data_IF_990415006260
#
_entry.id   IF_990415006260
#
_cell.length_a   1.000
_cell.length_b   1.000
_cell.length_c   1.000
_cell.angle_alpha   90.00
_cell.angle_beta   90.00
_cell.angle_gamma   90.00
#
_symmetry.space_group_name_H-M   'P 1'
#
loop_
_entity.id
_entity.type
_entity.pdbx_description
1 polymer ?
#
# COMPACT_ATOMS: atom_id res chain seq x y z
N UNK A 1 -17.64 -6.55 -4.92
CA UNK A 1 -16.63 -7.56 -5.94
C UNK A 1 -15.60 -8.50 -5.15
N UNK A 2 -15.19 -9.51 -5.06
CA UNK A 2 -13.64 -9.81 -4.73
C UNK A 2 -12.54 -9.50 -5.96
N UNK A 3 -11.57 -9.48 -5.19
CA UNK A 3 -10.25 -9.41 -6.08
C UNK A 3 -9.82 -10.78 -5.98
N UNK A 4 -9.15 -11.18 -7.20
CA UNK A 4 -9.10 -12.01 -7.73
C UNK A 4 -7.77 -12.16 -7.40
N UNK A 5 -6.63 -13.51 -6.60
CA UNK A 5 -5.85 -13.77 -6.24
C UNK A 5 -4.36 -13.06 -6.55
N UNK A 6 -4.33 -12.87 -7.79
CA UNK A 6 -3.37 -12.23 -9.22
C UNK A 6 -2.94 -10.45 -8.37
N UNK A 7 -4.53 -10.00 -8.54
CA UNK A 7 -4.76 -8.52 -8.35
C UNK A 7 -4.21 -7.98 -6.47
N UNK A 8 -4.80 -8.87 -5.82
CA UNK A 8 -4.80 -9.17 -4.83
C UNK A 8 -3.10 -9.09 -4.02
N UNK A 9 -2.29 -10.08 -4.72
CA UNK A 9 -1.12 -10.44 -4.78
C UNK A 9 -0.09 -9.11 -5.03
N UNK A 10 -0.79 -8.26 -6.02
CA UNK A 10 0.09 -7.27 -7.00
C UNK A 10 -0.28 -6.09 -5.62
N UNK A 11 -1.36 -5.91 -5.63
CA UNK A 11 -1.55 -5.30 -4.25
C UNK A 11 -0.56 -4.68 -3.55
N UNK A 12 -0.56 -6.32 -2.75
CA UNK A 12 0.02 -6.49 -1.33
C UNK A 12 1.89 -5.96 -1.95
N UNK A 13 2.25 -6.41 -3.04
CA UNK A 13 3.58 -6.15 -3.37
C UNK A 13 3.34 -4.41 -3.51
N UNK A 14 2.58 -3.89 -4.06
CA UNK A 14 2.81 -2.46 -4.13
C UNK A 14 2.86 -1.64 -2.72
N UNK A 15 2.09 -2.36 -1.66
CA UNK A 15 2.27 -1.56 -0.33
C UNK A 15 3.39 -2.03 0.49
N UNK A 16 3.76 -3.49 0.52
CA UNK A 16 5.20 -3.98 0.81
C UNK A 16 6.20 -2.79 0.13
N UNK A 17 6.57 -2.58 -0.99
CA UNK A 17 7.43 -2.00 -2.06
C UNK A 17 7.06 -0.19 -0.92
N UNK A 18 6.43 0.02 -1.03
CA UNK A 18 5.84 1.61 -0.38
C UNK A 18 6.10 1.47 1.12
N UNK A 19 6.25 0.90 2.34
CA UNK A 19 6.91 0.06 3.58
C UNK A 19 8.31 0.55 3.11
N UNK A 20 8.47 -0.32 2.46
CA UNK A 20 10.25 -0.23 2.01
C UNK A 20 10.65 1.40 2.08
N UNK A 21 10.03 2.11 1.02
CA UNK A 21 10.73 3.22 0.92
C UNK A 21 10.61 4.20 2.01
N UNK A 22 9.65 3.96 2.53
CA UNK A 22 9.44 4.72 4.05
C UNK A 22 10.48 4.64 5.19
N UNK A 23 10.87 3.79 5.51
CA UNK A 23 12.27 2.95 6.11
C UNK A 23 13.40 4.17 5.82
N UNK A 24 13.71 4.40 4.43
CA UNK A 24 14.35 5.48 3.61
C UNK A 24 14.21 7.18 3.57
N UNK A 25 12.92 7.31 3.89
CA UNK A 25 12.51 8.57 4.13
C UNK A 25 12.94 9.74 5.14
N UNK A 26 13.46 10.36 4.65
CA UNK A 26 14.30 11.64 6.09
C UNK A 26 13.37 12.60 6.01
N UNK A 27 12.12 12.51 4.60
CA UNK A 27 11.41 13.74 4.66
C UNK A 27 9.83 13.50 5.32
N UNK A 28 9.04 14.24 6.31
CA UNK A 28 8.37 13.67 7.18
C UNK A 28 6.65 13.85 5.62
N UNK A 29 6.87 14.90 5.11
CA UNK A 29 6.17 15.04 4.04
C UNK A 29 5.98 13.70 2.97
N UNK A 30 7.34 13.21 2.55
CA UNK A 30 7.42 12.01 1.56
C UNK A 30 6.74 10.78 2.70
N UNK A 31 7.16 11.09 3.81
CA UNK A 31 6.39 9.42 4.55
C UNK A 31 5.15 9.47 4.44
N UNK A 32 4.61 10.82 4.80
CA UNK A 32 2.86 10.80 5.09
C UNK A 32 1.97 10.77 3.40
N UNK A 33 2.72 10.95 2.16
CA UNK A 33 2.58 10.70 1.24
C UNK A 33 2.36 9.37 1.08
N UNK A 34 3.69 8.53 1.45
CA UNK A 34 3.86 7.32 1.33
C UNK A 34 2.57 6.26 2.16
N UNK A 35 2.53 6.71 3.17
CA UNK A 35 1.80 6.11 4.23
C UNK A 35 0.48 6.48 4.42
N UNK A 36 -0.25 7.73 3.21
CA UNK A 36 -1.47 8.00 2.77
C UNK A 36 -1.80 6.79 1.46
N UNK A 37 -0.75 6.56 0.75
CA UNK A 37 -0.90 5.67 0.08
C UNK A 37 -1.34 3.82 0.67
N UNK A 38 -0.14 3.68 1.35
CA UNK A 38 -0.21 2.22 1.95
C UNK A 38 -1.63 2.06 2.20
N UNK A 39 -2.45 3.22 2.92
CA UNK A 39 -3.84 3.17 3.63
C UNK A 39 -4.93 2.92 2.60
N UNK A 40 -4.70 4.04 1.20
CA UNK A 40 -5.93 3.24 0.74
C UNK A 40 -5.44 2.07 -0.04
N UNK A 41 -4.59 1.42 -0.14
CA UNK A 41 -3.98 0.34 -0.78
C UNK A 41 -4.67 -0.83 -0.19
N UNK A 42 -4.73 -0.65 1.54
CA UNK A 42 -5.03 -1.40 2.29
C UNK A 42 -6.48 -1.55 2.92
N UNK A 43 -7.40 -0.29 2.61
CA UNK A 43 -8.74 0.18 2.49
C UNK A 43 -9.37 -0.85 1.74
N UNK A 44 -8.91 -0.85 0.25
CA UNK A 44 -9.37 -1.33 -1.52
C UNK A 44 -9.08 -3.04 -0.61
N UNK A 45 -7.93 -3.57 -0.82
CA UNK A 45 -8.12 -4.74 -0.21
C UNK A 45 -8.91 -5.73 0.76
N UNK A 46 -8.92 -4.58 1.92
CA UNK A 46 -9.74 -5.12 3.08
C UNK A 46 -11.36 -4.52 2.88
N UNK A 47 -11.33 -4.19 1.48
CA UNK A 47 -12.82 -4.29 0.98
C UNK A 47 -13.45 -5.12 0.08
N UNK A 48 -12.75 -5.78 -0.48
CA UNK A 48 -12.64 -7.01 -1.32
C UNK A 48 -12.80 -8.05 -0.83
N UNK A 49 -13.75 -8.41 -0.15
CA UNK A 49 -14.20 -9.92 0.18
C UNK A 49 -14.33 -11.00 -0.51
#
# INVERSE_FOLDING_TARGET
MALNHEVRAKLQARIDELKKRMQYDANDLDYETHLHQVRELQKIISAAK
#
